data_IF_214758593762
#
_entry.id   IF_214758593762
#
_cell.length_a   1.000
_cell.length_b   1.000
_cell.length_c   1.000
_cell.angle_alpha   90.00
_cell.angle_beta   90.00
_cell.angle_gamma   90.00
#
_symmetry.space_group_name_H-M   'P 1'
#
loop_
_entity.id
_entity.type
_entity.pdbx_description
1 polymer ?
#
# COMPACT_ATOMS: atom_id res chain seq x y z
N UNK A 1 9.79 -16.71 1.46
CA UNK A 1 8.75 -16.49 2.50
C UNK A 1 7.41 -14.98 1.82
N UNK A 2 6.64 -15.50 2.30
CA UNK A 2 5.19 -14.79 1.99
C UNK A 2 5.45 -13.38 1.78
N UNK A 3 4.73 -12.48 1.41
CA UNK A 3 5.44 -11.17 0.88
C UNK A 3 4.06 -10.14 2.12
N UNK A 4 4.50 -9.23 2.47
CA UNK A 4 3.23 -8.68 3.75
C UNK A 4 3.14 -7.20 2.70
N UNK A 5 2.07 -7.35 2.58
CA UNK A 5 0.97 -6.33 1.96
C UNK A 5 -0.10 -4.95 2.42
N UNK A 6 0.01 -3.95 2.71
CA UNK A 6 -0.99 -3.38 3.20
C UNK A 6 -1.86 -2.42 2.51
N UNK A 7 -3.09 -2.60 2.64
CA UNK A 7 -4.17 -1.77 1.86
C UNK A 7 -4.80 -0.45 2.16
N UNK A 8 -4.17 0.64 2.14
CA UNK A 8 -4.57 1.66 2.73
C UNK A 8 -5.88 2.51 1.83
N UNK A 9 -7.49 3.03 2.48
CA UNK A 9 -8.18 3.54 1.61
C UNK A 9 -8.23 5.13 2.06
N UNK A 10 -7.99 6.07 0.95
CA UNK A 10 -7.52 7.21 1.06
C UNK A 10 -8.77 7.76 0.28
N UNK A 11 -9.51 8.83 1.00
CA UNK A 11 -10.36 10.19 0.43
C UNK A 11 -9.64 11.04 -0.20
N UNK A 12 -9.46 12.12 -1.15
CA UNK A 12 -8.75 12.59 -1.43
C UNK A 12 -9.51 14.26 -1.56
N UNK A 13 -9.27 15.36 -0.61
CA UNK A 13 -9.64 16.34 -0.96
C UNK A 13 -9.87 16.88 -2.09
N UNK A 14 -11.52 18.02 -2.55
CA UNK A 14 -11.99 17.89 -3.71
C UNK A 14 -11.03 18.83 -4.18
N UNK A 15 -10.56 18.57 -5.67
CA UNK A 15 -8.75 19.50 -6.40
C UNK A 15 -8.10 19.26 -6.11
N UNK A 16 -7.65 18.13 -5.22
CA UNK A 16 -6.15 18.25 -5.15
C UNK A 16 -5.77 16.76 -5.26
N UNK A 17 -6.16 15.86 -6.11
CA UNK A 17 -5.45 14.72 -6.77
C UNK A 17 -4.07 14.59 -7.66
N UNK A 18 -4.36 15.77 -8.33
CA UNK A 18 -3.09 16.24 -9.05
C UNK A 18 -1.85 16.00 -7.84
N UNK A 19 -2.11 16.78 -7.02
CA UNK A 19 -0.81 17.17 -5.78
C UNK A 19 -1.05 15.92 -4.90
N UNK A 20 -1.70 14.50 -4.93
CA UNK A 20 -2.26 13.98 -3.81
C UNK A 20 -1.32 12.61 -4.86
N UNK A 21 -1.65 12.57 -6.07
CA UNK A 21 -0.85 11.66 -7.46
C UNK A 21 0.42 11.84 -7.42
N UNK A 22 0.85 13.08 -7.57
CA UNK A 22 2.42 13.48 -7.46
C UNK A 22 3.13 13.20 -5.96
N UNK A 23 2.64 13.23 -4.94
CA UNK A 23 2.76 12.68 -3.63
C UNK A 23 3.17 11.24 -3.18
N UNK A 24 2.09 10.22 -3.97
CA UNK A 24 2.11 9.21 -4.38
C UNK A 24 3.37 8.68 -4.99
N UNK A 25 3.63 9.27 -6.16
CA UNK A 25 4.80 9.14 -6.94
C UNK A 25 5.70 8.65 -6.53
N UNK A 26 6.08 10.03 -5.48
CA UNK A 26 7.31 10.20 -5.29
C UNK A 26 7.96 9.46 -4.01
N UNK A 27 6.70 9.05 -3.25
CA UNK A 27 6.45 7.88 -2.25
C UNK A 27 7.21 7.20 -2.59
N UNK A 28 6.52 6.29 -3.75
CA UNK A 28 6.36 5.06 -4.24
C UNK A 28 8.19 4.74 -5.06
N UNK A 29 8.64 6.25 -5.63
CA UNK A 29 10.20 6.29 -5.92
C UNK A 29 11.01 5.93 -4.80
N UNK A 30 10.33 6.72 -3.48
CA UNK A 30 11.75 6.75 -2.82
C UNK A 30 11.76 5.28 -1.95
N UNK A 31 10.27 4.17 -1.66
CA UNK A 31 9.86 3.09 -1.23
C UNK A 31 10.99 2.27 -1.95
N UNK A 32 10.88 2.60 -3.50
CA UNK A 32 11.54 1.39 -4.11
C UNK A 32 12.70 1.29 -3.94
N UNK A 33 13.33 2.13 -3.64
CA UNK A 33 14.64 2.20 -3.18
C UNK A 33 15.38 1.31 -2.56
N UNK A 34 14.12 0.54 -1.68
CA UNK A 34 14.51 -0.39 -0.52
C UNK A 34 13.35 -1.80 -0.86
N UNK A 35 13.02 -1.57 -1.85
CA UNK A 35 12.61 -2.83 -2.38
C UNK A 35 10.77 -2.92 -1.90
N UNK A 36 10.68 -1.83 -1.40
CA UNK A 36 9.01 -1.36 -1.31
C UNK A 36 8.11 -1.51 -2.36
N UNK A 37 7.30 -2.00 -3.15
CA UNK A 37 6.34 -1.25 -3.55
C UNK A 37 5.45 -0.63 -3.41
N UNK A 38 4.97 0.80 -4.27
CA UNK A 38 3.58 1.08 -3.56
C UNK A 38 2.56 1.53 -5.27
N UNK A 39 1.50 0.94 -4.67
CA UNK A 39 0.84 1.30 -6.09
C UNK A 39 -0.51 1.85 -5.83
N UNK A 40 -1.18 2.66 -6.51
CA UNK A 40 -2.36 3.63 -6.42
C UNK A 40 -3.26 3.03 -7.52
N UNK A 41 -5.32 3.05 -7.18
CA UNK A 41 -5.74 2.46 -7.93
C UNK A 41 -6.98 3.87 -7.50
N UNK A 42 -7.57 4.43 -8.60
CA UNK A 42 -8.88 5.21 -8.11
C UNK A 42 -9.96 4.18 -8.32
N UNK A 43 -11.00 4.47 -7.71
CA UNK A 43 -12.19 3.94 -7.50
C UNK A 43 -13.57 3.88 -8.45
N UNK A 44 -13.79 3.49 -9.47
CA UNK A 44 -14.81 3.77 -10.50
C UNK A 44 -15.95 4.21 -10.25
N UNK A 45 -16.61 4.42 -9.27
CA UNK A 45 -17.41 4.47 -8.81
C UNK A 45 -17.37 6.09 -7.95
N UNK A 46 -16.15 6.11 -7.39
CA UNK A 46 -16.08 7.60 -6.41
C UNK A 46 -14.66 8.57 -7.19
N UNK A 47 -14.63 9.07 -7.51
CA UNK A 47 -13.29 9.71 -8.52
C UNK A 47 -12.63 10.18 -7.19
N UNK A 48 -13.16 10.24 -6.14
CA UNK A 48 -12.27 11.03 -4.91
C UNK A 48 -11.49 9.48 -3.63
N UNK A 49 -11.85 8.74 -4.14
CA UNK A 49 -10.99 7.82 -3.19
C UNK A 49 -10.35 7.16 -3.89
N UNK A 50 -9.37 6.69 -3.37
CA UNK A 50 -8.07 5.73 -3.78
C UNK A 50 -7.75 4.58 -3.33
N UNK A 51 -7.54 3.77 -3.41
CA UNK A 51 -6.76 2.75 -2.66
C UNK A 51 -4.93 2.43 -3.15
N UNK A 52 -4.42 2.48 -1.83
CA UNK A 52 -2.83 2.61 -2.30
C UNK A 52 -2.31 1.22 -1.32
N UNK A 53 -1.51 0.44 -2.27
CA UNK A 53 -1.19 -0.77 -2.11
C UNK A 53 0.29 -0.96 -1.55
N UNK A 54 0.79 -1.34 -0.57
CA UNK A 54 1.93 -0.99 -0.30
C UNK A 54 2.59 -3.04 -0.38
N UNK A 55 3.38 -3.22 -1.03
CA UNK A 55 4.24 -4.52 -0.99
C UNK A 55 5.38 -4.48 -0.15
N UNK A 56 5.80 -5.33 0.89
CA UNK A 56 7.12 -5.70 0.93
C UNK A 56 7.72 -7.28 1.13
N UNK A 57 9.01 -7.39 0.94
CA UNK A 57 9.26 -9.18 1.43
C UNK A 57 8.80 -9.91 2.32
N UNK A 58 8.56 -9.03 3.39
CA UNK A 58 8.86 -9.46 4.87
C UNK A 58 7.64 -8.65 5.36
N UNK A 59 6.96 -8.42 6.69
CA UNK A 59 7.28 -8.40 7.83
C UNK A 59 7.46 -6.95 8.50
N UNK A 60 9.24 -7.45 8.41
CA UNK A 60 10.56 -6.83 9.39
C UNK A 60 10.45 -5.60 7.84
N UNK A 61 10.42 -5.89 6.99
CA UNK A 61 10.71 -4.70 5.94
C UNK A 61 10.08 -3.69 6.21
N UNK A 62 8.40 -4.07 6.09
CA UNK A 62 7.55 -2.80 6.92
C UNK A 62 7.43 -2.31 7.87
N UNK A 63 7.94 -3.08 8.81
CA UNK A 63 8.44 -2.70 10.36
C UNK A 63 9.56 -1.23 10.00
N UNK A 64 10.16 -1.87 9.60
CA UNK A 64 11.63 -0.49 9.05
C UNK A 64 10.86 1.00 8.70
N UNK A 65 9.61 1.01 8.46
CA UNK A 65 8.78 2.20 8.22
C UNK A 65 8.62 3.34 9.17
N UNK A 66 8.93 2.13 10.48
CA UNK A 66 8.90 3.39 11.27
C UNK A 66 10.24 3.89 11.78
N UNK A 67 11.38 3.68 10.93
CA UNK A 67 12.62 4.36 10.93
C UNK A 67 12.98 5.25 9.71
N UNK A 68 11.81 5.68 8.78
CA UNK A 68 11.85 6.37 7.71
C UNK A 68 12.51 7.37 7.73
N UNK A 69 13.42 7.43 6.61
CA UNK A 69 14.23 8.41 5.92
C UNK A 69 12.95 9.61 6.01
N UNK A 70 14.25 11.03 6.38
CA UNK A 70 12.99 12.40 6.64
C UNK A 70 12.47 12.58 5.41
N UNK A 71 12.84 12.30 4.03
CA UNK A 71 12.20 12.56 3.12
C UNK A 71 10.62 11.94 2.98
N UNK A 72 10.70 10.34 3.14
CA UNK A 72 9.62 9.73 3.30
C UNK A 72 8.74 9.96 4.34
N UNK A 73 9.21 10.56 5.24
CA UNK A 73 8.37 11.32 6.31
C UNK A 73 7.64 12.22 5.95
N UNK A 74 8.82 13.18 5.17
CA UNK A 74 7.81 14.42 4.86
C UNK A 74 6.67 14.08 3.64
N UNK A 75 6.96 12.90 2.65
CA UNK A 75 6.22 12.99 1.44
C UNK A 75 4.82 12.25 2.39
N UNK A 76 4.62 11.64 3.43
CA UNK A 76 3.92 10.86 4.16
C UNK A 76 2.58 12.60 5.18
N UNK A 77 3.80 12.95 5.50
CA UNK A 77 3.34 14.05 6.27
C UNK A 77 2.10 14.62 5.11
N UNK A 78 2.98 14.97 4.11
CA UNK A 78 1.85 15.65 2.93
C UNK A 78 0.59 15.08 2.19
N UNK A 79 1.09 13.38 2.31
CA UNK A 79 -0.02 12.59 1.88
C UNK A 79 -1.57 12.94 2.96
N UNK A 80 -1.00 12.74 4.18
CA UNK A 80 -2.17 13.38 5.31
C UNK A 80 -2.87 14.67 5.21
N UNK A 81 -2.13 15.72 4.42
CA UNK A 81 -2.78 17.04 4.88
C UNK A 81 -3.45 16.95 3.19
N UNK A 82 -3.58 16.03 2.20
CA UNK A 82 -4.39 15.99 0.96
C UNK A 82 -5.46 15.31 0.90
N UNK A 83 -5.12 13.68 2.07
CA UNK A 83 -6.38 12.93 1.73
C UNK A 83 -6.55 12.26 3.41
N UNK A 84 -7.99 11.78 3.35
CA UNK A 84 -8.01 11.38 4.74
C UNK A 84 -7.78 9.69 5.02
N UNK A 85 -7.78 9.20 5.55
CA UNK A 85 -7.41 7.88 5.47
C UNK A 85 -7.88 6.87 6.40
N UNK A 86 -8.45 5.76 5.92
CA UNK A 86 -9.60 4.72 6.73
C UNK A 86 -8.60 4.47 8.12
N UNK A 87 -9.60 4.13 9.30
CA UNK A 87 -8.77 3.40 10.48
C UNK A 87 -8.06 2.56 10.19
N UNK A 88 -7.88 1.45 9.60
CA UNK A 88 -7.38 0.17 9.51
C UNK A 88 -6.37 0.52 7.98
N UNK A 89 -5.99 1.60 8.07
CA UNK A 89 -4.81 2.13 6.91
C UNK A 89 -3.65 1.47 6.54
N UNK A 90 -3.69 1.08 8.07
CA UNK A 90 -1.85 0.64 8.03
C UNK A 90 -1.90 -0.70 8.96
N UNK A 91 -3.51 -1.51 8.58
CA UNK A 91 -3.06 -3.03 9.01
C UNK A 91 -1.90 -3.56 8.11
N UNK A 92 -1.26 -4.61 8.63
CA UNK A 92 -0.08 -5.45 7.84
C UNK A 92 -1.53 -7.06 7.09
N UNK A 93 -0.79 -7.39 6.02
CA UNK A 93 -1.66 -8.58 5.65
C UNK A 93 -0.44 -9.58 4.90
N UNK A 94 -0.61 -10.67 5.55
CA UNK A 94 0.50 -11.83 5.04
C UNK A 94 -0.22 -12.56 4.02
N UNK A 95 0.75 -12.86 2.59
CA UNK A 95 0.36 -13.61 1.61
C UNK A 95 0.47 -14.89 2.07
N UNK A 96 -0.81 -15.58 1.52
CA UNK A 96 -1.26 -16.87 2.17
C UNK A 96 -0.63 -17.73 0.41
N UNK A 97 0.22 -18.71 0.80
CA UNK A 97 0.97 -19.42 -0.64
C UNK A 97 -0.37 -20.00 -0.93
N UNK A 98 -0.73 -20.12 -1.99
CA UNK A 98 -1.84 -20.96 -2.71
C UNK A 98 -0.79 -22.22 -3.36
N UNK A 99 -0.53 -22.81 -2.88
CA UNK A 99 0.43 -23.72 -3.46
C UNK A 99 -0.53 -25.39 -3.60
N UNK A 100 -0.13 -25.81 -4.35
CA UNK A 100 -0.80 -27.39 -4.62
C UNK A 100 -0.87 -28.14 -3.13
N UNK A 101 0.07 -28.21 -2.47
CA UNK A 101 -0.63 -28.48 -1.08
C UNK A 101 -1.83 -28.01 -0.38
N UNK A 102 -1.82 -26.52 -0.37
CA UNK A 102 -3.01 -26.36 0.16
C UNK A 102 -4.45 -26.08 -0.77
N UNK A 103 -4.21 -26.59 -2.11
CA UNK A 103 -5.82 -26.92 -3.01
C UNK A 103 -5.54 -27.82 -3.14
N UNK A 104 -5.14 -29.00 -2.76
CA UNK A 104 -5.59 -30.26 -3.04
C UNK A 104 -7.02 -30.73 -2.49
N UNK A 105 -7.40 -30.79 -1.39
CA UNK A 105 -8.28 -31.48 -1.45
C UNK A 105 -9.13 -31.76 -2.74
N UNK A 106 -9.14 -31.92 -3.59
CA UNK A 106 -9.84 -31.81 -4.14
C UNK A 106 -9.67 -31.86 -5.17
N UNK A 107 -8.61 -31.81 -5.46
CA UNK A 107 -8.80 -32.28 -6.22
C UNK A 107 -8.89 -32.81 -6.92
N UNK A 108 -8.69 -32.89 -6.77
CA UNK A 108 -9.18 -33.33 -7.47
C UNK A 108 -9.94 -33.50 -7.57
N UNK A 109 -9.41 -33.23 -7.94
CA UNK A 109 -10.00 -33.50 -8.50
C UNK A 109 -10.73 -33.29 -8.97
N UNK A 110 -10.48 -33.43 -8.99
CA UNK A 110 -10.98 -33.53 -9.89
C UNK A 110 -11.22 -33.05 -10.26
#
# INVERSE_FOLDING_TARGET
MPRCLSVSRATVAAGRDGEYLAAVRDLAIELGKRGQHLWVFRSTSDPRTYLEFSESPSPASHRTRASRLPREQLLESRLRTLATYAPDAWALWDEVPLTAELSTPTDEEE
#
